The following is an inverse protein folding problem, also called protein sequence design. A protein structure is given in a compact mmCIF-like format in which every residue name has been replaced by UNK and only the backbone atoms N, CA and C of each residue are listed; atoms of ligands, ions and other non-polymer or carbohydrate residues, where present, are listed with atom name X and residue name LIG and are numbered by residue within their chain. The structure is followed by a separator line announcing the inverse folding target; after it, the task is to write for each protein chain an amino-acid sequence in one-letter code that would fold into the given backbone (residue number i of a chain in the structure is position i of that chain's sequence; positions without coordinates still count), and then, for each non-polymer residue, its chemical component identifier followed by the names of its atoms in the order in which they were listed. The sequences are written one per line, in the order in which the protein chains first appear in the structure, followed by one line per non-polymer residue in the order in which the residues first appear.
data_IF_059386737400
#
_entry.id   IF_059386737400
#
_cell.length_a   1.000
_cell.length_b   1.000
_cell.length_c   1.000
_cell.angle_alpha   90.00
_cell.angle_beta   90.00
_cell.angle_gamma   90.00
#
_symmetry.space_group_name_H-M   'P 1'
#
loop_
_entity.id
_entity.type
_entity.pdbx_description
1 polymer ?
#
# COMPACT_ATOMS: atom_id res chain seq x y z
N UNK A 1 84.84 -3.51 -6.82
CA UNK A 1 85.57 -2.47 -6.60
C UNK A 1 84.48 -1.80 -5.18
N UNK A 2 85.43 -1.70 -4.10
CA UNK A 2 84.71 -0.76 -2.93
C UNK A 2 85.01 0.71 -3.70
N UNK A 3 84.54 1.84 -2.87
CA UNK A 3 84.05 1.75 -1.25
C UNK A 3 82.61 3.12 -1.45
N UNK A 4 82.55 3.55 -0.47
CA UNK A 4 82.69 3.78 0.94
C UNK A 4 81.85 3.94 2.00
N UNK A 5 82.02 4.20 2.95
CA UNK A 5 81.84 4.11 4.60
C UNK A 5 80.86 5.45 4.36
N UNK A 6 79.51 5.50 5.86
CA UNK A 6 80.05 6.63 6.78
C UNK A 6 78.62 6.36 7.86
N UNK A 7 79.41 6.00 8.74
CA UNK A 7 79.02 6.22 10.54
C UNK A 7 77.36 6.01 11.17
N UNK A 8 77.49 5.53 12.45
CA UNK A 8 77.27 5.78 13.74
C UNK A 8 76.08 4.53 14.20
N UNK A 9 76.26 3.96 15.55
CA UNK A 9 74.97 4.56 16.70
C UNK A 9 74.70 5.49 17.17
N UNK A 10 73.14 5.30 17.76
CA UNK A 10 72.74 4.73 18.56
C UNK A 10 71.02 4.93 19.18
N UNK A 11 71.14 3.76 20.70
CA UNK A 11 69.62 3.61 21.11
C UNK A 11 68.77 5.32 20.83
N UNK A 12 67.39 4.64 21.06
CA UNK A 12 66.66 5.23 22.12
C UNK A 12 65.30 4.66 22.23
N UNK A 13 65.04 4.19 23.45
CA UNK A 13 63.44 3.50 23.86
C UNK A 13 62.29 4.66 23.87
N UNK A 14 61.19 4.75 23.66
CA UNK A 14 60.23 4.56 24.46
C UNK A 14 58.36 4.49 24.00
N UNK A 15 57.55 4.51 25.48
CA UNK A 15 56.23 3.93 24.62
C UNK A 15 55.42 5.08 24.39
N UNK A 16 54.46 4.77 23.88
CA UNK A 16 53.61 6.02 23.48
C UNK A 16 51.99 4.91 24.11
N UNK A 17 51.23 5.71 25.03
CA UNK A 17 50.08 5.61 25.55
C UNK A 17 48.71 5.87 24.86
N UNK A 18 47.78 5.11 25.00
CA UNK A 18 46.90 5.53 24.20
C UNK A 18 46.00 7.66 24.67
N UNK A 19 46.03 8.24 23.99
CA UNK A 19 45.52 9.55 23.85
C UNK A 19 44.11 9.44 24.16
N UNK A 20 43.54 9.95 25.05
CA UNK A 20 42.33 10.25 25.33
C UNK A 20 41.66 11.37 24.73
N UNK A 21 40.88 11.23 23.45
CA UNK A 21 40.41 13.03 22.79
C UNK A 21 39.05 12.71 22.98
N UNK A 22 38.25 13.15 23.80
CA UNK A 22 37.04 13.18 23.99
C UNK A 22 36.28 14.48 23.18
N UNK A 23 36.08 14.21 21.30
CA UNK A 23 35.55 15.28 20.95
C UNK A 23 33.86 15.34 21.38
N UNK A 24 33.60 15.69 21.18
CA UNK A 24 32.18 16.39 21.27
C UNK A 24 31.47 16.43 20.02
N UNK A 25 30.75 15.60 19.60
CA UNK A 25 29.71 15.13 18.69
C UNK A 25 28.64 15.60 19.22
N UNK A 26 27.58 17.00 18.31
CA UNK A 26 26.44 17.50 18.61
C UNK A 26 25.53 16.23 18.44
N UNK A 27 24.98 15.86 19.42
CA UNK A 27 24.26 14.41 19.33
C UNK A 27 22.58 15.71 19.11
N UNK A 28 22.41 15.56 17.74
CA UNK A 28 21.16 16.01 17.19
C UNK A 28 20.11 14.97 18.06
N UNK A 29 19.04 15.68 18.75
CA UNK A 29 17.91 14.43 19.01
C UNK A 29 16.87 14.71 18.09
N UNK A 30 17.31 13.45 17.26
CA UNK A 30 16.54 13.10 16.31
C UNK A 30 15.13 12.10 17.01
N UNK A 31 14.02 12.47 16.83
CA UNK A 31 13.11 11.60 17.48
C UNK A 31 12.94 10.42 16.92
N UNK A 32 13.02 9.47 18.11
CA UNK A 32 12.98 7.73 17.72
C UNK A 32 11.31 7.95 17.58
N UNK A 33 11.39 7.75 16.26
CA UNK A 33 9.75 7.36 16.52
C UNK A 33 9.97 5.51 16.11
N UNK A 34 9.72 4.59 17.09
CA UNK A 34 9.26 3.61 17.36
C UNK A 34 9.11 2.83 16.23
N UNK A 35 10.02 1.67 15.50
CA UNK A 35 9.45 1.07 14.26
C UNK A 35 8.41 0.22 14.58
N UNK A 36 7.39 0.73 13.92
CA UNK A 36 5.93 0.37 14.42
C UNK A 36 5.92 -1.43 13.41
N UNK A 37 5.48 -2.34 14.29
CA UNK A 37 6.02 -3.49 13.58
C UNK A 37 4.52 -3.80 12.63
N UNK A 38 4.88 -4.09 11.31
CA UNK A 38 3.58 -3.93 10.18
C UNK A 38 3.12 -4.94 10.37
N UNK A 39 3.13 -6.19 11.71
CA UNK A 39 2.48 -6.94 11.34
C UNK A 39 0.76 -6.36 12.47
N UNK A 40 1.32 -5.67 13.32
CA UNK A 40 0.69 -4.64 14.42
C UNK A 40 -0.38 -3.98 13.89
N UNK A 41 0.67 -3.06 13.06
CA UNK A 41 -0.30 -1.97 11.64
C UNK A 41 -1.17 -2.66 10.82
N UNK A 42 -1.04 -3.84 10.11
CA UNK A 42 -1.50 -4.42 9.67
C UNK A 42 -3.18 -5.11 10.22
N UNK A 43 -2.89 -5.57 11.82
CA UNK A 43 -4.22 -5.82 13.06
C UNK A 43 -5.13 -4.41 12.94
N UNK A 44 -4.16 -3.48 13.39
CA UNK A 44 -4.79 -2.22 13.38
C UNK A 44 -5.53 -1.87 12.49
N UNK A 45 -5.07 -2.00 10.59
CA UNK A 45 -5.70 -1.62 9.94
C UNK A 45 -6.98 -2.52 9.21
N UNK A 46 -6.73 -4.11 9.35
CA UNK A 46 -7.67 -4.77 9.08
C UNK A 46 -9.38 -4.82 10.24
N UNK A 47 -9.04 -4.25 11.52
CA UNK A 47 -9.41 -4.23 12.25
C UNK A 47 -10.52 -2.75 12.25
N UNK A 48 -9.51 -1.76 12.18
CA UNK A 48 -10.65 -0.50 11.33
C UNK A 48 -11.04 -1.01 10.15
N UNK A 49 -10.95 -1.64 9.24
CA UNK A 49 -11.50 -1.84 7.78
C UNK A 49 -12.85 -2.72 8.55
N UNK A 50 -12.62 -3.92 9.28
CA UNK A 50 -14.04 -4.27 9.72
C UNK A 50 -15.00 -3.48 10.67
N UNK A 51 -14.59 -2.16 10.97
CA UNK A 51 -15.08 -1.92 11.55
C UNK A 51 -16.11 -0.44 10.52
N UNK A 52 -15.40 -0.61 9.91
CA UNK A 52 -15.83 0.53 8.45
C UNK A 52 -17.11 0.09 8.10
N UNK A 53 -18.04 0.70 7.91
CA UNK A 53 -18.71 0.10 6.67
C UNK A 53 -19.16 0.65 5.66
N UNK A 54 -18.45 -0.34 4.63
CA UNK A 54 -18.19 0.15 3.15
C UNK A 54 -19.52 -0.25 2.63
N UNK A 55 -19.96 0.12 2.02
CA UNK A 55 -21.01 0.32 0.96
C UNK A 55 -20.93 -0.80 0.35
N UNK A 56 -22.15 -1.47 0.46
CA UNK A 56 -22.74 -2.47 -0.51
C UNK A 56 -23.18 -2.56 -1.92
N UNK A 57 -21.81 -2.90 -2.69
CA UNK A 57 -21.91 -2.84 -4.19
C UNK A 57 -23.00 -4.15 -4.73
N UNK A 58 -23.82 -4.03 -6.13
CA UNK A 58 -25.13 -4.97 -6.16
C UNK A 58 -24.70 -5.23 -7.24
N UNK A 59 -23.33 -4.50 -8.01
CA UNK A 59 -23.92 -4.33 -9.68
C UNK A 59 -24.11 -3.34 -10.86
N UNK A 60 -24.34 -2.23 -9.89
CA UNK A 60 -25.18 -0.93 -10.53
C UNK A 60 -23.94 0.03 -11.20
N UNK A 61 -23.77 0.01 -12.50
CA UNK A 61 -22.77 0.40 -13.24
C UNK A 61 -22.23 2.02 -12.70
N UNK A 62 -23.58 2.85 -12.29
CA UNK A 62 -23.51 4.14 -12.52
C UNK A 62 -22.75 4.12 -10.85
N UNK A 63 -22.91 3.30 -9.64
CA UNK A 63 -22.06 3.18 -8.53
C UNK A 63 -20.82 3.30 -8.49
N UNK A 64 -20.34 2.30 -9.25
CA UNK A 64 -19.19 1.53 -9.87
C UNK A 64 -18.04 2.38 -9.22
N UNK A 65 -17.92 3.71 -10.11
CA UNK A 65 -16.33 4.50 -9.85
C UNK A 65 -16.48 5.34 -8.30
N UNK A 66 -17.42 5.39 -7.80
CA UNK A 66 -17.40 5.83 -5.99
C UNK A 66 -17.08 4.56 -5.63
N UNK A 67 -17.52 3.42 -5.78
CA UNK A 67 -17.52 2.25 -4.92
C UNK A 67 -15.90 1.90 -5.35
N UNK A 68 -15.29 2.03 -6.42
CA UNK A 68 -13.95 1.75 -6.72
C UNK A 68 -13.22 2.46 -6.23
N UNK A 69 -13.25 3.88 -6.11
CA UNK A 69 -12.41 4.84 -5.73
C UNK A 69 -12.31 4.84 -3.84
N UNK A 70 -13.47 4.61 -3.23
CA UNK A 70 -13.57 4.20 -1.75
C UNK A 70 -12.18 2.74 -1.47
N UNK A 71 -12.76 1.99 -2.30
CA UNK A 71 -12.62 1.14 -1.83
C UNK A 71 -10.62 0.90 -2.52
N UNK A 72 -10.57 1.44 -3.02
CA UNK A 72 -9.33 1.62 -3.73
C UNK A 72 -8.39 2.52 -2.34
N UNK A 73 -8.97 3.54 -1.73
CA UNK A 73 -8.74 4.30 -1.28
C UNK A 73 -8.47 3.72 0.15
N UNK A 74 -9.63 2.83 0.78
CA UNK A 74 -9.70 2.71 1.75
C UNK A 74 -8.63 0.74 2.19
N UNK A 75 -9.09 -0.13 1.12
CA UNK A 75 -8.09 -0.80 0.92
C UNK A 75 -6.72 -1.44 -0.06
N UNK A 76 -6.63 -0.85 -0.96
CA UNK A 76 -5.99 -0.85 -2.15
C UNK A 76 -4.77 -0.01 -1.76
N UNK A 77 -4.89 1.16 -1.04
CA UNK A 77 -3.14 1.95 -0.72
C UNK A 77 -2.59 1.09 0.65
N UNK A 78 -3.38 0.48 1.39
CA UNK A 78 -2.94 -0.13 2.16
C UNK A 78 -1.74 -1.12 2.03
N UNK A 79 -0.62 -1.03 1.75
CA UNK A 79 0.31 -2.25 1.48
C UNK A 79 0.31 -2.71 2.08
N UNK A 80 -0.02 -2.72 3.41
CA UNK A 80 0.11 -3.45 4.69
C UNK A 80 -0.94 -4.33 5.32
N UNK A 81 -2.08 -4.60 4.44
CA UNK A 81 -3.21 -6.13 3.78
C UNK A 81 -2.37 -6.59 3.17
N UNK A 82 -2.79 -8.02 3.12
CA UNK A 82 -2.12 -8.70 2.34
C UNK A 82 -3.71 -9.38 1.26
N UNK A 83 -3.41 -9.40 -0.02
CA UNK A 83 -4.16 -9.39 -1.25
C UNK A 83 -5.25 -10.22 -0.90
N UNK A 84 -5.34 -10.77 -0.05
CA UNK A 84 -6.13 -11.77 0.75
C UNK A 84 -7.10 -11.23 1.14
N UNK A 85 -6.71 -10.83 1.93
CA UNK A 85 -7.56 -9.74 3.12
C UNK A 85 -8.14 -8.97 2.57
N UNK A 86 -7.70 -8.11 1.35
CA UNK A 86 -8.42 -7.01 0.46
C UNK A 86 -9.09 -8.10 -0.36
N UNK A 87 -9.38 -8.98 -0.90
CA UNK A 87 -10.59 -9.73 -1.56
C UNK A 87 -11.20 -10.52 -0.61
N UNK A 88 -10.89 -10.63 0.60
CA UNK A 88 -12.12 -11.32 1.45
C UNK A 88 -12.71 -10.31 1.63
N UNK A 89 -12.86 -8.80 2.13
CA UNK A 89 -13.24 -7.54 2.16
C UNK A 89 -14.09 -7.03 1.20
N UNK A 90 -13.05 -7.40 -0.26
CA UNK A 90 -14.73 -7.14 -1.63
C UNK A 90 -15.28 -8.11 -1.52
N UNK A 91 -15.09 -9.45 -1.30
CA UNK A 91 -16.32 -10.61 -1.44
C UNK A 91 -17.43 -10.10 -0.70
N UNK A 92 -16.95 -9.93 0.48
CA UNK A 92 -18.12 -8.92 1.55
C UNK A 92 -18.84 -7.78 1.43
N UNK A 93 -18.36 -7.28 0.77
CA UNK A 93 -18.75 -5.50 -0.03
C UNK A 93 -20.03 -5.66 -1.26
N UNK A 94 -19.24 -6.74 -1.94
CA UNK A 94 -20.19 -7.15 -2.98
C UNK A 94 -21.66 -8.22 -3.02
N UNK A 95 -22.36 -7.99 -3.69
CA UNK A 95 -23.67 -8.26 -3.78
C UNK A 95 -24.22 -8.42 -5.10
N UNK A 96 -25.15 -9.59 -4.93
CA UNK A 96 -26.17 -9.39 -6.25
C UNK A 96 -25.18 -10.05 -7.48
N UNK A 97 -25.04 -9.47 -8.67
CA UNK A 97 -24.63 -9.52 -10.02
C UNK A 97 -23.13 -9.15 -9.73
N UNK A 98 -22.62 -7.91 -8.90
CA UNK A 98 -21.11 -8.06 -8.72
C UNK A 98 -20.41 -9.23 -8.06
N UNK A 99 -20.90 -9.72 -6.80
CA UNK A 99 -20.92 -11.11 -6.32
C UNK A 99 -21.01 -12.05 -7.33
N UNK A 100 -21.99 -11.85 -8.13
CA UNK A 100 -21.63 -13.39 -9.24
C UNK A 100 -20.55 -13.08 -10.11
N UNK A 101 -20.08 -12.20 -10.48
CA UNK A 101 -19.08 -12.07 -11.34
C UNK A 101 -17.87 -12.64 -10.77
N UNK A 102 -17.87 -12.57 -9.72
CA UNK A 102 -16.49 -13.08 -8.74
C UNK A 102 -16.60 -14.39 -8.10
N UNK A 103 -17.67 -14.75 -7.71
CA UNK A 103 -17.87 -15.89 -6.96
C UNK A 103 -16.87 -17.35 -7.27
N UNK A 104 -16.76 -17.30 -8.20
CA UNK A 104 -15.84 -18.80 -9.07
C UNK A 104 -14.61 -18.40 -8.70
N UNK A 105 -13.64 -17.22 -8.01
CA UNK A 105 -12.60 -17.20 -7.61
C UNK A 105 -12.51 -17.62 -6.26
N UNK A 106 -10.86 -18.29 -6.37
CA UNK A 106 -10.80 -18.86 -5.06
C UNK A 106 -9.94 -17.60 -3.96
N UNK A 107 -10.30 -17.51 -3.14
CA UNK A 107 -9.73 -16.81 -2.11
C UNK A 107 -8.11 -16.46 -2.40
N UNK A 108 -7.26 -16.36 -2.78
CA UNK A 108 -6.07 -16.05 -3.25
C UNK A 108 -5.45 -15.04 -3.22
N UNK A 109 -4.11 -14.40 -3.22
CA UNK A 109 -3.47 -12.89 -3.33
C UNK A 109 -3.94 -12.56 -5.43
N UNK A 110 -3.09 -13.53 -6.12
CA UNK A 110 -3.55 -13.44 -7.42
C UNK A 110 -4.74 -13.34 -8.08
N UNK A 111 -5.85 -13.76 -7.40
CA UNK A 111 -6.80 -13.60 -7.90
C UNK A 111 -7.81 -12.17 -7.46
N UNK A 112 -7.41 -11.64 -6.26
CA UNK A 112 -7.80 -10.13 -5.82
C UNK A 112 -7.68 -9.53 -7.30
N UNK A 113 -6.83 -9.40 -7.76
CA UNK A 113 -6.51 -8.56 -9.08
C UNK A 113 -7.30 -8.71 -10.21
N UNK A 114 -7.11 -10.08 -10.90
CA UNK A 114 -8.19 -10.38 -11.29
C UNK A 114 -9.32 -10.07 -11.39
N UNK A 115 -9.96 -10.66 -9.66
CA UNK A 115 -11.61 -9.88 -9.65
C UNK A 115 -11.44 -8.56 -9.78
N UNK A 116 -10.80 -7.39 -9.30
CA UNK A 116 -10.74 -6.33 -9.85
C UNK A 116 -10.83 -5.74 -11.42
N UNK A 117 -10.05 -6.38 -11.78
CA UNK A 117 -9.95 -6.14 -13.21
C UNK A 117 -11.26 -6.62 -14.15
N UNK A 118 -12.24 -7.77 -13.40
CA UNK A 118 -13.23 -8.31 -14.21
C UNK A 118 -14.63 -7.14 -13.58
N UNK A 119 -14.43 -6.98 -12.83
CA UNK A 119 -15.82 -5.77 -11.84
C UNK A 119 -15.15 -4.27 -12.60
N UNK A 120 -13.80 -3.89 -13.22
CA UNK A 120 -13.59 -2.70 -14.02
C UNK A 120 -14.42 -2.97 -15.24
N UNK A 121 -13.70 -4.38 -16.08
CA UNK A 121 -14.42 -4.61 -17.42
C UNK A 121 -16.20 -4.78 -17.45
N UNK A 122 -16.57 -5.66 -16.40
CA UNK A 122 -18.03 -5.44 -16.02
C UNK A 122 -18.93 -3.98 -15.66
N UNK A 123 -18.32 -3.14 -15.30
CA UNK A 123 -18.73 -2.23 -14.29
C UNK A 123 -18.45 -0.58 -14.40
N UNK A 124 -16.97 -0.33 -15.22
CA UNK A 124 -16.35 0.86 -15.48
C UNK A 124 -17.10 0.63 -17.33
N UNK A 125 -17.57 0.59 -17.79
CA UNK A 125 -18.15 1.09 -19.23
C UNK A 125 -18.92 1.82 -19.57
N UNK A 126 -18.07 2.69 -19.83
CA UNK A 126 -18.53 4.45 -20.08
C UNK A 126 -19.41 4.48 -20.85
N UNK A 127 -19.49 3.60 -22.11
CA UNK A 127 -20.08 3.40 -22.95
C UNK A 127 -21.81 3.03 -22.91
N UNK A 128 -21.96 2.14 -21.46
CA UNK A 128 -23.08 1.93 -21.17
C UNK A 128 -23.62 2.60 -20.07
N UNK A 129 -22.77 3.31 -19.08
CA UNK A 129 -22.78 4.14 -18.51
C UNK A 129 -23.75 5.55 -19.29
N UNK A 130 -22.63 6.22 -20.19
CA UNK A 130 -23.57 7.17 -20.95
C UNK A 130 -25.11 6.89 -21.86
N UNK A 131 -24.91 5.42 -22.55
CA UNK A 131 -26.82 5.14 -22.53
C UNK A 131 -27.23 5.42 -21.83
N UNK A 132 -27.30 4.58 -20.59
CA UNK A 132 -28.06 4.27 -19.48
C UNK A 132 -28.18 5.82 -19.25
N UNK A 133 -27.37 6.98 -19.10
CA UNK A 133 -27.79 8.30 -18.88
C UNK A 133 -28.15 8.99 -19.64
N UNK A 134 -27.83 8.64 -21.29
CA UNK A 134 -28.77 9.36 -22.12
C UNK A 134 -30.39 8.95 -22.36
N UNK A 135 -30.66 7.50 -21.96
CA UNK A 135 -31.84 7.11 -22.45
C UNK A 135 -32.61 7.37 -20.86
N UNK A 136 -32.48 7.89 -19.19
CA UNK A 136 -33.29 8.67 -19.04
C UNK A 136 -33.50 9.49 -19.24
N UNK A 137 -32.47 10.77 -20.02
CA UNK A 137 -32.76 12.17 -19.96
C UNK A 137 -33.70 12.11 -20.97
N UNK A 138 -33.58 11.47 -22.16
CA UNK A 138 -34.39 11.19 -22.94
C UNK A 138 -36.19 10.69 -22.66
N UNK A 139 -36.18 10.05 -21.46
CA UNK A 139 -37.35 9.86 -21.04
C UNK A 139 -38.40 10.77 -19.97
N UNK A 140 -37.28 12.39 -19.53
CA UNK A 140 -38.02 13.11 -18.70
C UNK A 140 -39.08 14.00 -19.33
N UNK A 141 -40.28 13.98 -19.02
CA UNK A 141 -41.41 14.93 -19.48
C UNK A 141 -40.55 15.83 -19.86
N UNK A 142 -41.19 16.68 -21.01
CA UNK A 142 -41.21 18.61 -21.01
C UNK A 142 -41.75 19.13 -19.92
N UNK A 143 -41.00 19.75 -19.29
CA UNK A 143 -41.58 20.50 -17.96
C UNK A 143 -42.29 21.45 -18.15
N UNK A 144 -43.56 21.38 -17.47
CA UNK A 144 -44.65 22.17 -17.63
C UNK A 144 -44.42 23.42 -17.18
#
# INVERSE_FOLDING_TARGET
MPPTLRRRATRYIQSSRPGWSNTTLLQTTSPYVPAVNSSLLNFVYASILSKLELPTFDGNILEYPEFSSRFATLVGNKVQLDDTTKFSKLKTCLRGRALHAIQGLSMTPNNYKVAMDILATHFDDKVTMKHILYNKLSQLPDCD
#
